data_IF_241689571385
#
_entry.id   IF_241689571385
#
_cell.length_a   1.000
_cell.length_b   1.000
_cell.length_c   1.000
_cell.angle_alpha   90.00
_cell.angle_beta   90.00
_cell.angle_gamma   90.00
#
_symmetry.space_group_name_H-M   'P 1'
#
loop_
_entity.id
_entity.type
_entity.pdbx_description
1 polymer ?
#
# COMPACT_ATOMS: atom_id res chain seq x y z
N UNK A 1 15.85 18.48 98.99
CA UNK A 1 16.33 19.31 97.24
C UNK A 1 17.50 17.94 96.83
N UNK A 2 16.98 17.62 95.91
CA UNK A 2 18.20 17.24 94.52
C UNK A 2 17.74 17.28 93.31
N UNK A 3 18.48 18.09 92.65
CA UNK A 3 17.91 18.33 91.15
C UNK A 3 17.91 17.28 89.96
N UNK A 4 16.72 17.52 88.98
CA UNK A 4 16.65 16.50 87.87
C UNK A 4 17.17 16.93 86.65
N UNK A 5 17.94 16.30 86.00
CA UNK A 5 18.88 16.69 85.01
C UNK A 5 18.40 15.93 84.04
N UNK A 6 17.27 16.57 82.47
CA UNK A 6 17.08 16.09 82.04
C UNK A 6 17.58 15.98 80.75
N UNK A 7 18.18 14.93 79.87
CA UNK A 7 18.88 14.69 78.61
C UNK A 7 18.00 15.46 77.64
N UNK A 8 17.95 16.12 76.52
CA UNK A 8 17.64 16.26 75.48
C UNK A 8 18.12 15.77 74.22
N UNK A 9 17.60 14.81 73.91
CA UNK A 9 18.19 13.77 72.93
C UNK A 9 18.00 14.65 71.54
N UNK A 10 18.79 15.29 70.74
CA UNK A 10 18.84 15.73 69.09
C UNK A 10 18.68 15.26 68.51
N UNK A 11 17.59 14.69 67.57
CA UNK A 11 17.90 14.01 66.46
C UNK A 11 17.91 14.76 65.06
N UNK A 12 18.88 14.81 64.72
CA UNK A 12 19.58 15.43 64.06
C UNK A 12 18.99 14.68 62.72
N UNK A 13 17.86 14.74 61.92
CA UNK A 13 17.15 14.80 60.52
C UNK A 13 18.29 15.00 59.31
N UNK A 14 18.64 14.03 58.87
CA UNK A 14 19.49 13.82 57.66
C UNK A 14 18.59 14.14 56.16
N UNK A 15 18.26 15.23 56.01
CA UNK A 15 17.91 15.53 54.95
C UNK A 15 18.89 15.61 53.54
N UNK A 16 18.89 14.64 53.19
CA UNK A 16 20.17 14.50 52.19
C UNK A 16 19.30 15.43 50.82
N UNK A 17 19.68 16.49 50.34
CA UNK A 17 19.21 17.48 49.37
C UNK A 17 19.41 16.66 47.90
N UNK A 18 18.09 16.45 47.54
CA UNK A 18 17.99 15.34 46.19
C UNK A 18 18.70 16.62 45.20
N UNK A 19 19.72 15.88 45.11
CA UNK A 19 20.19 16.92 43.68
C UNK A 19 19.85 16.72 42.45
N UNK A 20 19.54 17.86 41.83
CA UNK A 20 18.80 17.49 40.58
C UNK A 20 19.85 16.93 39.46
N UNK A 21 19.42 15.85 38.99
CA UNK A 21 19.88 15.09 38.42
C UNK A 21 20.48 15.64 37.63
N UNK A 22 21.75 16.13 37.04
CA UNK A 22 22.61 16.70 35.64
C UNK A 22 22.00 16.24 34.64
N UNK A 23 21.96 17.21 33.76
CA UNK A 23 20.79 16.97 32.15
C UNK A 23 22.66 16.18 31.50
N UNK A 24 23.58 14.86 32.04
CA UNK A 24 24.40 14.48 31.42
C UNK A 24 23.70 13.40 30.84
N UNK A 25 22.55 12.52 30.69
CA UNK A 25 21.92 11.35 30.80
C UNK A 25 21.69 11.43 29.03
N UNK A 26 22.12 10.60 28.60
CA UNK A 26 21.93 10.41 27.06
C UNK A 26 20.65 9.68 27.29
N UNK A 27 19.72 10.44 26.15
CA UNK A 27 18.43 9.94 25.68
C UNK A 27 18.57 8.96 24.98
N UNK A 28 17.41 8.18 25.22
CA UNK A 28 17.12 6.84 24.71
C UNK A 28 16.48 7.13 23.22
N UNK A 29 16.10 7.74 23.07
CA UNK A 29 15.15 8.37 21.58
C UNK A 29 16.02 9.76 20.80
N UNK A 30 15.80 9.79 19.93
CA UNK A 30 16.42 10.85 18.95
C UNK A 30 15.53 11.20 17.71
N UNK A 31 15.11 12.08 17.17
CA UNK A 31 14.00 12.38 16.72
C UNK A 31 13.45 11.39 15.87
N UNK A 32 12.62 11.08 16.88
CA UNK A 32 11.46 9.80 16.83
C UNK A 32 12.34 8.37 16.59
N UNK A 33 13.32 7.93 16.45
CA UNK A 33 14.24 7.05 16.26
C UNK A 33 15.02 6.25 17.97
N UNK A 34 15.19 5.27 18.28
CA UNK A 34 16.06 4.70 19.04
C UNK A 34 17.14 5.17 19.12
N UNK A 35 18.04 5.23 19.55
CA UNK A 35 19.23 5.64 19.77
C UNK A 35 20.51 4.73 19.06
N UNK A 36 20.09 3.42 18.96
CA UNK A 36 20.28 2.18 18.17
C UNK A 36 19.44 1.57 17.00
N UNK A 37 18.71 2.41 16.54
CA UNK A 37 18.09 1.99 15.35
C UNK A 37 18.75 1.54 13.92
N UNK A 38 20.04 2.28 14.22
CA UNK A 38 21.07 2.00 12.98
C UNK A 38 21.56 -0.17 12.95
N UNK A 39 21.60 -0.38 14.95
CA UNK A 39 22.10 -1.29 14.97
C UNK A 39 21.31 -2.44 14.64
N UNK A 40 19.66 -1.81 14.90
CA UNK A 40 18.52 -2.75 14.64
C UNK A 40 18.60 -2.95 12.98
N UNK A 41 18.56 -2.02 12.23
CA UNK A 41 19.17 -2.33 10.93
C UNK A 41 19.56 -3.09 10.32
N UNK A 42 20.91 -2.79 10.81
CA UNK A 42 22.12 -3.77 10.50
C UNK A 42 21.51 -5.33 10.46
N UNK A 43 20.91 -5.64 11.80
CA UNK A 43 20.01 -7.05 11.55
C UNK A 43 19.39 -7.29 10.90
N UNK A 44 18.76 -6.43 9.94
CA UNK A 44 17.47 -6.77 9.04
C UNK A 44 18.75 -7.74 7.43
N UNK A 45 19.14 -8.72 7.64
CA UNK A 45 19.66 -10.10 6.71
C UNK A 45 18.87 -10.21 5.66
N UNK A 46 17.18 -10.05 5.88
CA UNK A 46 16.67 -10.19 4.32
C UNK A 46 17.02 -11.64 4.20
N UNK A 47 16.75 -12.86 4.82
CA UNK A 47 16.97 -14.15 4.79
C UNK A 47 16.27 -14.56 3.54
N UNK A 48 14.89 -13.82 3.31
CA UNK A 48 14.13 -14.48 2.39
C UNK A 48 14.31 -13.86 1.05
N UNK A 49 14.90 -12.99 1.57
CA UNK A 49 15.04 -12.09 -0.40
C UNK A 49 15.86 -13.21 -1.44
N UNK A 50 15.25 -13.49 -2.79
CA UNK A 50 16.08 -14.66 -3.62
C UNK A 50 16.78 -15.26 -3.52
N UNK A 51 17.96 -14.04 -3.60
CA UNK A 51 19.81 -14.50 -3.29
C UNK A 51 20.31 -14.70 -2.18
N UNK A 52 19.22 -14.78 -1.12
CA UNK A 52 19.68 -15.15 -0.04
C UNK A 52 19.29 -16.44 0.75
N UNK A 53 18.32 -16.61 0.29
CA UNK A 53 16.95 -17.66 0.35
C UNK A 53 17.87 -18.86 0.08
N UNK A 54 18.16 -20.24 1.54
CA UNK A 54 18.45 -21.78 1.23
C UNK A 54 17.68 -22.10 0.19
N UNK A 55 16.53 -21.59 -0.44
CA UNK A 55 15.51 -22.36 -0.96
C UNK A 55 15.73 -21.80 -2.51
N UNK A 56 16.70 -22.90 -3.95
CA UNK A 56 17.39 -22.65 -4.71
C UNK A 56 16.52 -22.93 -5.61
N UNK A 57 14.87 -23.48 -5.78
CA UNK A 57 13.96 -23.80 -6.49
C UNK A 57 12.99 -22.18 -6.85
N UNK A 58 13.03 -21.38 -7.88
CA UNK A 58 12.28 -20.66 -7.54
C UNK A 58 10.66 -20.84 -7.46
N UNK A 59 10.06 -21.58 -7.68
CA UNK A 59 8.55 -21.71 -7.64
C UNK A 59 8.49 -21.77 -6.35
N UNK A 60 9.49 -23.03 -5.61
CA UNK A 60 9.16 -23.35 -4.08
C UNK A 60 9.60 -21.81 -3.43
N UNK A 61 10.44 -21.13 -3.55
CA UNK A 61 10.89 -19.83 -2.95
C UNK A 61 9.02 -18.95 -3.05
N UNK A 62 8.83 -18.69 -4.33
CA UNK A 62 8.24 -17.98 -4.37
C UNK A 62 6.88 -17.79 -3.50
N UNK A 63 6.32 -19.55 -3.24
CA UNK A 63 5.66 -19.85 -2.49
C UNK A 63 5.73 -19.78 -1.11
N UNK A 64 7.38 -19.96 -0.62
CA UNK A 64 7.60 -19.76 0.68
C UNK A 64 7.64 -18.39 0.82
N UNK A 65 8.19 -17.41 0.47
CA UNK A 65 8.14 -16.19 0.37
C UNK A 65 6.67 -15.29 0.89
N UNK A 66 5.88 -16.09 -0.10
CA UNK A 66 4.00 -15.74 -0.39
C UNK A 66 3.32 -16.22 1.30
N UNK A 67 4.24 -17.36 1.44
CA UNK A 67 2.95 -18.04 2.98
C UNK A 67 3.98 -16.85 4.19
N UNK A 68 5.03 -16.69 4.08
CA UNK A 68 5.57 -15.31 5.37
C UNK A 68 5.16 -14.38 5.24
N UNK A 69 5.13 -13.50 4.18
CA UNK A 69 4.14 -12.49 4.02
C UNK A 69 2.94 -12.77 4.63
N UNK A 70 2.44 -13.98 4.69
CA UNK A 70 0.42 -13.92 5.11
C UNK A 70 0.87 -14.39 5.98
N UNK A 71 1.84 -14.93 6.81
CA UNK A 71 2.20 -15.15 8.23
C UNK A 71 2.77 -13.54 9.20
N UNK A 72 2.73 -12.89 8.28
CA UNK A 72 3.31 -11.94 8.92
C UNK A 72 1.84 -10.96 9.15
N UNK A 73 0.94 -11.81 8.50
CA UNK A 73 -0.28 -10.80 8.26
C UNK A 73 -1.35 -11.06 9.09
N UNK A 74 -1.15 -12.36 10.10
CA UNK A 74 -1.68 -13.01 10.86
C UNK A 74 -2.95 -12.54 11.39
N UNK A 75 -4.22 -13.22 12.18
CA UNK A 75 -5.24 -12.75 12.21
C UNK A 75 -6.28 -11.67 11.53
N UNK A 76 -6.14 -12.54 9.97
CA UNK A 76 -6.85 -11.66 8.77
C UNK A 76 -8.66 -12.12 9.19
N UNK A 77 -9.25 -11.16 8.94
CA UNK A 77 -10.78 -12.00 8.68
C UNK A 77 -11.07 -12.70 7.54
N UNK A 78 -11.77 -13.56 7.76
CA UNK A 78 -12.38 -14.45 6.79
C UNK A 78 -12.84 -14.22 5.56
N UNK A 79 -12.77 -14.64 4.52
CA UNK A 79 -12.96 -14.96 2.83
C UNK A 79 -14.16 -14.69 3.12
N UNK A 80 -15.15 -13.78 2.36
CA UNK A 80 -16.63 -14.16 2.73
C UNK A 80 -17.00 -15.53 1.70
N UNK A 81 -18.11 -16.00 2.33
CA UNK A 81 -18.85 -17.03 1.82
C UNK A 81 -19.51 -16.48 0.26
N UNK A 82 -20.28 -15.33 -0.02
CA UNK A 82 -20.71 -14.89 -1.14
C UNK A 82 -20.03 -13.01 -1.39
N UNK A 83 -20.01 -13.09 -2.32
CA UNK A 83 -19.38 -11.18 -2.61
C UNK A 83 -20.81 -10.30 -2.18
N UNK A 84 -22.16 -11.20 -2.43
CA UNK A 84 -23.62 -10.54 -2.60
C UNK A 84 -23.83 -9.16 -2.80
N UNK A 85 -23.09 -8.58 -3.68
CA UNK A 85 -22.68 -7.59 -4.81
C UNK A 85 -24.16 -6.86 -4.74
N UNK A 86 -24.66 -5.60 -4.38
CA UNK A 86 -25.97 -4.85 -4.41
C UNK A 86 -25.54 -3.95 -5.04
N UNK A 87 -25.84 -2.89 -5.82
CA UNK A 87 -26.54 -1.89 -6.97
C UNK A 87 -26.91 -0.93 -5.86
N UNK A 88 -25.98 0.57 -5.36
CA UNK A 88 -26.73 1.48 -4.94
C UNK A 88 -26.64 2.63 -5.53
N UNK A 89 -26.39 2.72 -6.71
CA UNK A 89 -26.62 3.98 -7.91
C UNK A 89 -25.99 3.82 -9.19
N UNK A 90 -26.28 4.21 -10.29
CA UNK A 90 -25.60 4.57 -11.64
C UNK A 90 -25.63 5.69 -12.73
N UNK A 91 -24.75 6.01 -12.71
CA UNK A 91 -24.48 7.18 -13.92
C UNK A 91 -24.22 6.65 -15.28
N UNK A 92 -24.91 6.91 -16.43
CA UNK A 92 -24.73 6.37 -17.84
C UNK A 92 -23.64 7.60 -17.95
N UNK A 93 -22.01 6.99 -18.86
CA UNK A 93 -21.33 8.18 -19.09
C UNK A 93 -21.11 7.45 -20.66
N UNK A 94 -20.66 8.49 -21.56
CA UNK A 94 -19.71 8.18 -22.61
C UNK A 94 -18.90 7.11 -22.98
N UNK A 95 -19.42 5.86 -23.33
CA UNK A 95 -18.33 5.17 -23.81
C UNK A 95 -18.51 3.98 -22.42
N UNK A 96 -19.29 4.22 -21.30
CA UNK A 96 -19.12 3.31 -20.35
C UNK A 96 -19.91 3.80 -19.12
N UNK A 97 -20.80 2.93 -18.18
CA UNK A 97 -21.77 2.66 -17.05
C UNK A 97 -20.78 3.09 -15.37
N UNK A 98 -21.06 3.92 -14.64
CA UNK A 98 -20.57 4.23 -13.61
C UNK A 98 -21.48 3.32 -12.70
N UNK A 99 -21.07 2.57 -11.54
CA UNK A 99 -21.99 2.14 -10.76
C UNK A 99 -21.38 2.33 -9.53
N UNK A 100 -21.87 2.63 -8.28
CA UNK A 100 -21.53 2.74 -6.40
C UNK A 100 -22.03 1.33 -6.18
N UNK A 101 -21.78 0.10 -5.57
CA UNK A 101 -21.67 -1.04 -5.37
C UNK A 101 -21.34 -0.92 -4.03
N UNK A 102 -21.87 -1.81 -3.08
CA UNK A 102 -21.74 -2.40 -1.88
C UNK A 102 -21.17 -3.93 -2.03
N UNK A 103 -20.16 -4.84 -1.53
CA UNK A 103 -20.04 -6.13 -1.93
C UNK A 103 -19.12 -6.32 -0.61
N UNK A 104 -19.07 -7.79 -0.30
CA UNK A 104 -18.23 -8.74 0.98
C UNK A 104 -17.05 -8.74 0.92
N UNK A 105 -16.20 -8.31 1.28
CA UNK A 105 -14.88 -8.72 1.44
C UNK A 105 -14.32 -9.22 2.80
N UNK A 106 -14.94 -9.61 3.53
CA UNK A 106 -15.13 -10.72 4.37
C UNK A 106 -16.21 -11.52 4.77
N UNK A 107 -16.63 -12.42 5.86
CA UNK A 107 -17.48 -12.68 6.81
C UNK A 107 -18.53 -11.86 7.49
N UNK A 108 -17.45 -10.87 7.63
CA UNK A 108 -17.64 -9.71 8.77
C UNK A 108 -18.20 -8.04 8.72
N UNK A 109 -17.83 -7.96 7.03
CA UNK A 109 -18.14 -6.79 6.64
C UNK A 109 -18.08 -6.46 5.42
N UNK A 110 -18.76 -5.99 4.31
CA UNK A 110 -18.90 -5.10 3.71
C UNK A 110 -18.56 -3.61 2.96
N UNK A 111 -17.54 -3.42 2.04
CA UNK A 111 -17.92 -2.02 1.96
C UNK A 111 -18.22 -1.73 0.33
N UNK A 112 -18.23 0.06 0.23
CA UNK A 112 -18.46 0.25 -0.40
C UNK A 112 -17.56 0.49 -1.89
N UNK A 113 -17.69 0.69 -3.19
CA UNK A 113 -17.06 0.80 -4.22
C UNK A 113 -17.51 1.40 -5.28
N UNK A 114 -16.61 2.23 -5.95
CA UNK A 114 -17.38 2.17 -7.79
C UNK A 114 -16.72 1.27 -8.41
N UNK A 115 -17.42 0.74 -9.56
CA UNK A 115 -17.27 -0.16 -10.50
C UNK A 115 -17.68 0.58 -11.88
N UNK A 116 -16.73 0.67 -13.06
CA UNK A 116 -16.99 1.00 -14.52
C UNK A 116 -16.92 0.22 -15.37
N UNK A 117 -18.46 -0.24 -15.75
CA UNK A 117 -18.10 -0.99 -17.03
C UNK A 117 -18.14 0.01 -18.09
N UNK A 118 -17.50 -0.92 -19.31
CA UNK A 118 -17.39 -0.50 -20.51
C UNK A 118 -18.71 -0.90 -21.68
N UNK A 119 -19.13 0.26 -21.80
CA UNK A 119 -20.04 -0.32 -23.34
C UNK A 119 -19.73 -1.66 -24.42
N UNK A 120 -20.81 -2.23 -24.74
CA UNK A 120 -20.26 -3.26 -25.18
C UNK A 120 -20.30 -4.96 -24.74
N UNK A 121 -20.16 -5.77 -25.29
CA UNK A 121 -19.78 -7.20 -25.03
C UNK A 121 -18.54 -7.78 -24.86
N UNK A 122 -18.61 -8.01 -23.33
CA UNK A 122 -17.31 -8.31 -22.67
C UNK A 122 -17.14 -10.11 -23.10
N UNK A 123 -16.09 -10.76 -22.45
CA UNK A 123 -15.20 -10.40 -21.02
C UNK A 123 -14.23 -9.12 -21.64
N UNK A 124 -14.34 -8.17 -20.63
CA UNK A 124 -13.20 -7.12 -20.60
C UNK A 124 -12.40 -7.24 -19.68
N UNK A 125 -10.94 -6.92 -20.24
CA UNK A 125 -9.35 -6.97 -19.07
C UNK A 125 -10.26 -6.22 -17.95
N UNK A 126 -9.80 -6.15 -16.73
CA UNK A 126 -10.13 -5.08 -15.74
C UNK A 126 -8.99 -5.36 -14.58
N UNK A 127 -8.99 -3.45 -14.26
CA UNK A 127 -8.00 -3.16 -13.20
C UNK A 127 -8.63 -2.75 -11.65
N UNK A 128 -8.52 -3.45 -10.86
CA UNK A 128 -8.27 -3.02 -9.31
C UNK A 128 -7.65 -1.58 -9.24
N UNK A 129 -8.22 -0.53 -8.96
CA UNK A 129 -7.32 0.94 -9.35
C UNK A 129 -7.14 0.80 -7.45
N UNK A 130 -6.01 1.48 -7.27
CA UNK A 130 -5.55 2.01 -5.44
C UNK A 130 -5.57 3.10 -5.49
N UNK A 131 -5.45 3.65 -4.11
CA UNK A 131 -5.80 4.88 -4.35
C UNK A 131 -4.48 5.52 -3.51
N UNK A 132 -4.16 6.75 -3.62
CA UNK A 132 -3.03 7.22 -2.26
C UNK A 132 -3.78 7.59 -0.81
N UNK A 133 -2.46 7.75 0.00
CA UNK A 133 -2.80 8.27 1.48
C UNK A 133 -2.98 9.46 1.09
N UNK A 134 -2.31 10.90 0.89
CA UNK A 134 -2.15 11.99 0.42
C UNK A 134 -2.69 12.78 1.82
N UNK A 135 -2.12 12.15 3.23
CA UNK A 135 -2.52 12.69 3.83
C UNK A 135 -4.38 13.30 3.94
N UNK A 136 -5.02 13.08 3.13
CA UNK A 136 -6.13 13.04 2.69
C UNK A 136 -7.08 12.20 2.90
N UNK A 137 -7.64 12.23 4.19
CA UNK A 137 -9.06 11.07 4.36
C UNK A 137 -10.62 11.19 4.32
N UNK A 138 -10.52 12.59 3.47
CA UNK A 138 -12.13 12.48 3.45
C UNK A 138 -12.74 11.77 2.07
N UNK A 139 -11.50 11.90 1.55
CA UNK A 139 -11.86 10.93 -0.29
C UNK A 139 -10.96 9.21 0.08
N UNK A 140 -11.34 8.88 -1.02
CA UNK A 140 -10.33 7.36 -1.50
C UNK A 140 -10.85 7.18 -2.77
N UNK A 141 -11.36 6.13 -2.97
CA UNK A 141 -11.58 5.94 -3.96
C UNK A 141 -12.21 7.40 -5.28
N UNK A 142 -13.00 8.14 -4.84
CA UNK A 142 -12.93 9.25 -5.45
C UNK A 142 -11.73 10.31 -5.84
N UNK A 143 -10.52 9.64 -5.59
CA UNK A 143 -9.45 10.61 -5.83
C UNK A 143 -9.10 9.09 -7.30
N UNK A 144 -9.05 8.40 -7.69
CA UNK A 144 -9.35 7.38 -8.96
C UNK A 144 -10.57 7.88 -10.11
N UNK A 145 -12.00 7.79 -9.50
CA UNK A 145 -12.93 7.56 -10.49
C UNK A 145 -14.00 8.92 -10.18
N UNK A 146 -13.98 9.74 -10.99
CA UNK A 146 -14.88 10.90 -11.08
C UNK A 146 -15.75 10.51 -10.21
N UNK A 147 -16.61 11.14 -8.97
CA UNK A 147 -17.55 11.00 -7.75
C UNK A 147 -18.95 11.47 -8.84
N UNK A 148 -20.18 10.53 -8.52
CA UNK A 148 -21.30 10.72 -8.88
C UNK A 148 -22.42 10.63 -7.48
N UNK A 149 -23.53 11.55 -7.50
CA UNK A 149 -24.57 11.21 -6.45
C UNK A 149 -23.66 11.48 -4.78
N UNK A 150 -22.72 12.51 -4.60
CA UNK A 150 -21.92 12.61 -3.44
C UNK A 150 -22.28 14.23 -3.66
N UNK A 151 -22.20 14.30 -2.48
CA UNK A 151 -22.09 16.01 -1.72
C UNK A 151 -21.34 17.36 -2.74
N UNK A 152 -21.48 18.40 -3.04
CA UNK A 152 -20.61 19.26 -3.66
C UNK A 152 -19.08 19.60 -3.14
N UNK A 153 -19.36 19.09 -1.76
CA UNK A 153 -18.26 19.38 -0.86
C UNK A 153 -17.46 17.98 -1.79
N UNK A 154 -17.70 17.04 -1.88
CA UNK A 154 -16.90 15.33 -2.06
C UNK A 154 -16.66 16.05 -3.61
N UNK A 155 -17.24 16.12 -4.06
CA UNK A 155 -17.16 16.27 -5.72
C UNK A 155 -16.08 17.41 -5.80
N UNK A 156 -15.89 18.50 -5.32
CA UNK A 156 -14.87 19.69 -5.16
C UNK A 156 -13.35 19.03 -4.81
N UNK A 157 -13.84 18.19 -3.79
CA UNK A 157 -12.79 17.93 -2.91
C UNK A 157 -12.07 16.96 -3.87
N UNK A 158 -12.21 16.27 -4.68
CA UNK A 158 -12.24 15.16 -5.72
C UNK A 158 -11.40 15.50 -7.10
N UNK A 159 -12.19 16.74 -7.75
CA UNK A 159 -11.49 17.57 -8.23
C UNK A 159 -10.22 17.98 -8.16
N UNK A 160 -9.90 18.94 -6.75
CA UNK A 160 -8.71 19.75 -6.64
C UNK A 160 -8.11 18.31 -6.10
N UNK A 161 -8.07 16.96 -5.75
CA UNK A 161 -7.16 16.16 -5.72
C UNK A 161 -6.93 15.65 -6.84
N UNK A 162 -7.57 15.44 -8.27
CA UNK A 162 -6.96 15.27 -9.25
C UNK A 162 -6.05 16.33 -9.61
N UNK A 163 -6.12 17.68 -9.85
CA UNK A 163 -5.37 18.90 -10.34
C UNK A 163 -3.93 18.61 -9.64
N UNK A 164 -4.27 18.47 -8.63
CA UNK A 164 -2.98 18.39 -7.56
C UNK A 164 -1.89 16.97 -7.95
N UNK A 165 -2.57 16.20 -7.79
CA UNK A 165 -1.73 14.78 -8.12
C UNK A 165 -1.72 13.53 -9.55
N UNK A 166 -2.94 14.38 -10.27
CA UNK A 166 -3.49 13.41 -11.57
C UNK A 166 -3.21 13.88 -12.85
N UNK A 167 -3.07 15.40 -12.59
CA UNK A 167 -2.72 16.51 -13.92
C UNK A 167 -4.48 16.36 -14.41
N UNK A 168 -5.58 16.32 -13.71
CA UNK A 168 -6.53 16.64 -13.85
C UNK A 168 -7.19 15.42 -14.86
N UNK A 169 -6.70 14.41 -14.96
CA UNK A 169 -7.80 13.05 -15.39
C UNK A 169 -7.70 12.37 -14.54
N UNK A 170 -9.19 11.86 -14.39
CA UNK A 170 -9.24 10.37 -13.23
C UNK A 170 -9.27 9.46 -14.09
N UNK A 171 -7.94 9.04 -13.73
CA UNK A 171 -7.68 7.73 -14.39
C UNK A 171 -8.32 6.45 -14.11
N UNK A 172 -9.18 6.23 -13.45
CA UNK A 172 -10.00 5.28 -13.71
C UNK A 172 -11.38 5.68 -14.65
N UNK A 173 -11.82 6.89 -14.41
CA UNK A 173 -12.71 6.90 -16.15
C UNK A 173 -11.61 7.13 -17.20
N UNK A 174 -10.37 7.43 -17.55
CA UNK A 174 -10.04 7.37 -18.80
C UNK A 174 -9.64 5.32 -19.29
N UNK A 175 -9.51 4.94 -17.94
CA UNK A 175 -9.19 3.30 -18.42
C UNK A 175 -10.37 2.66 -18.72
N UNK A 176 -11.93 3.14 -18.12
CA UNK A 176 -12.71 2.78 -18.72
C UNK A 176 -13.95 3.03 -19.66
N UNK A 177 -12.92 4.20 -20.45
CA UNK A 177 -12.87 4.81 -21.81
C UNK A 177 -12.53 4.43 -22.63
N UNK A 178 -11.23 3.56 -22.57
CA UNK A 178 -10.47 2.40 -23.26
C UNK A 178 -10.74 1.28 -23.01
N UNK A 179 -11.77 0.87 -22.20
CA UNK A 179 -12.28 -0.83 -22.47
C UNK A 179 -11.96 -1.42 -21.55
N UNK A 180 -11.77 -1.12 -20.57
CA UNK A 180 -11.45 -1.32 -18.56
C UNK A 180 -12.24 -1.88 -18.21
N UNK A 181 -13.05 -2.98 -17.10
CA UNK A 181 -13.50 -3.03 -15.87
C UNK A 181 -12.53 -2.42 -15.35
N UNK A 182 -13.04 -1.50 -14.30
CA UNK A 182 -12.97 -0.79 -13.56
C UNK A 182 -12.93 -0.44 -11.82
N UNK A 183 -12.91 -1.13 -11.14
CA UNK A 183 -13.01 -1.15 -9.52
C UNK A 183 -12.08 -0.49 -8.66
N UNK A 184 -12.75 0.55 -7.83
CA UNK A 184 -11.99 1.28 -7.18
C UNK A 184 -12.74 1.17 -5.48
N UNK A 185 -11.89 0.93 -4.49
CA UNK A 185 -12.18 0.59 -2.98
C UNK A 185 -11.27 1.72 -2.10
N UNK A 186 -12.15 2.17 -1.28
CA UNK A 186 -11.44 2.82 -0.11
C UNK A 186 -10.66 1.98 0.44
N UNK A 187 -9.41 2.31 0.95
CA UNK A 187 -8.89 1.62 2.18
C UNK A 187 -9.51 1.97 3.31
N UNK A 188 -9.17 1.31 4.34
CA UNK A 188 -10.05 1.35 5.53
C UNK A 188 -9.43 2.55 6.61
N UNK A 189 -10.73 3.85 6.95
CA UNK A 189 -10.34 5.12 7.31
C UNK A 189 -10.26 6.38 6.04
N UNK A 190 -10.21 6.08 4.98
CA UNK A 190 -10.57 6.52 4.19
C UNK A 190 -12.12 6.74 3.30
N UNK A 191 -12.35 7.96 2.93
CA UNK A 191 -13.82 8.47 2.66
C UNK A 191 -15.15 7.54 2.97
N UNK A 192 -16.00 6.84 2.44
CA UNK A 192 -16.71 5.95 2.90
C UNK A 192 -16.68 4.88 4.11
N UNK A 193 -15.56 4.56 4.22
CA UNK A 193 -14.52 3.76 5.05
C UNK A 193 -14.03 4.79 5.78
N UNK A 194 -13.97 5.61 6.47
CA UNK A 194 -13.62 6.64 7.46
C UNK A 194 -14.26 6.73 8.65
N UNK A 195 -13.62 7.33 9.50
CA UNK A 195 -14.76 7.68 11.00
C UNK A 195 -16.14 7.96 11.05
N UNK A 196 -16.56 7.69 12.04
CA UNK A 196 -17.81 8.28 12.07
C UNK A 196 -17.73 9.93 12.69
N UNK A 197 -16.47 9.70 13.34
CA UNK A 197 -16.33 11.34 13.75
C UNK A 197 -16.07 12.42 12.75
N UNK A 198 -15.58 12.39 11.61
CA UNK A 198 -15.02 13.03 10.85
C UNK A 198 -13.62 12.61 10.83
N UNK A 199 -12.71 13.23 9.80
CA UNK A 199 -11.46 13.03 9.24
C UNK A 199 -10.46 13.61 10.26
N UNK A 200 -9.08 12.85 10.97
CA UNK A 200 -8.36 13.50 11.99
C UNK A 200 -7.05 12.97 11.38
N UNK A 201 -6.29 13.30 11.14
CA UNK A 201 -4.73 12.69 10.49
C UNK A 201 -4.14 11.93 11.83
N UNK A 202 -4.48 12.50 12.95
CA UNK A 202 -3.36 11.61 14.18
C UNK A 202 -3.87 10.57 14.86
N UNK A 203 -5.44 10.35 13.91
CA UNK A 203 -6.23 9.16 14.80
C UNK A 203 -5.35 7.58 14.65
N UNK A 204 -4.53 7.75 13.06
CA UNK A 204 -4.29 6.43 12.92
C UNK A 204 -3.31 5.85 13.75
N UNK A 205 -2.05 6.51 14.13
CA UNK A 205 -1.58 5.84 15.30
C UNK A 205 -2.38 5.00 16.45
N UNK A 206 -3.23 5.78 16.84
CA UNK A 206 -4.27 4.64 18.08
C UNK A 206 -5.11 3.94 16.95
N UNK A 207 -5.34 3.78 15.68
CA UNK A 207 -5.73 3.13 15.30
C UNK A 207 -4.65 1.86 14.59
N UNK A 208 -3.69 2.14 14.60
CA UNK A 208 -2.79 0.94 14.24
C UNK A 208 -2.31 0.05 15.58
N UNK A 209 -2.03 1.05 16.39
CA UNK A 209 -2.52 0.24 17.89
C UNK A 209 -3.30 -0.71 18.47
N UNK A 210 -4.85 -0.06 18.06
CA UNK A 210 -5.84 -0.77 18.55
C UNK A 210 -5.17 -2.30 17.46
N UNK A 211 -5.20 -2.30 16.26
CA UNK A 211 -5.58 -3.52 15.78
C UNK A 211 -3.92 -4.69 16.35
N UNK A 212 -2.75 -4.22 16.55
CA UNK A 212 -1.92 -4.40 17.06
C UNK A 212 -2.37 -5.15 18.48
N UNK A 213 -2.53 -4.89 19.22
CA UNK A 213 -3.38 -5.05 20.66
C UNK A 213 -4.12 -6.08 20.35
N UNK A 214 -4.96 -6.51 19.17
CA UNK A 214 -6.12 -7.37 18.86
C UNK A 214 -5.15 -8.24 18.46
N UNK A 215 -3.97 -8.67 17.83
CA UNK A 215 -3.05 -9.14 17.29
C UNK A 215 -3.23 -9.37 15.71
N UNK A 216 -3.54 -8.24 15.10
CA UNK A 216 -3.70 -7.94 13.88
C UNK A 216 -2.69 -6.94 13.47
N UNK A 217 -2.86 -6.56 12.32
CA UNK A 217 -2.16 -4.65 11.80
C UNK A 217 -2.45 -4.11 10.89
N UNK A 218 -3.26 -2.85 10.51
CA UNK A 218 -4.00 -2.18 9.82
C UNK A 218 -3.53 -2.49 8.53
N UNK A 219 -2.39 -2.38 8.29
CA UNK A 219 -2.07 -2.91 6.73
C UNK A 219 -2.52 -4.30 6.19
N UNK A 220 -2.56 -4.98 7.21
CA UNK A 220 -3.09 -6.79 6.64
C UNK A 220 -4.54 -6.72 6.39
N UNK A 221 -4.82 -5.31 6.73
CA UNK A 221 -6.40 -5.45 6.62
C UNK A 221 -6.72 -5.14 5.44
N UNK A 222 -5.87 -3.56 4.93
CA UNK A 222 -6.16 -2.75 3.47
C UNK A 222 -5.87 -3.68 2.52
N UNK A 223 -4.38 -4.95 2.76
CA UNK A 223 -4.01 -5.37 2.24
C UNK A 223 -4.77 -6.90 1.57
N UNK A 224 -5.74 -7.62 2.68
CA UNK A 224 -6.36 -8.30 2.19
C UNK A 224 -8.01 -8.07 1.69
N UNK A 225 -8.08 -7.05 1.99
CA UNK A 225 -9.12 -6.60 1.19
C UNK A 225 -9.06 -5.63 -0.33
N UNK A 226 -7.64 -5.95 -0.46
CA UNK A 226 -7.29 -5.51 -1.82
C UNK A 226 -7.55 -6.94 -2.73
N UNK A 227 -6.83 -8.16 -2.00
CA UNK A 227 -7.18 -9.44 -2.35
C UNK A 227 -8.47 -9.56 -2.91
N UNK A 228 -9.55 -9.63 -1.64
CA UNK A 228 -10.86 -10.09 -1.74
C UNK A 228 -11.55 -9.18 -3.23
N UNK A 229 -10.93 -7.90 -3.21
CA UNK A 229 -11.52 -7.10 -4.55
C UNK A 229 -11.07 -7.57 -5.84
N UNK A 230 -9.50 -8.09 -5.98
CA UNK A 230 -9.70 -8.97 -6.94
C UNK A 230 -10.04 -9.89 -7.38
N UNK A 231 -10.12 -10.95 -6.53
CA UNK A 231 -10.68 -12.08 -6.79
C UNK A 231 -12.39 -11.66 -7.18
N UNK A 232 -13.20 -11.19 -6.42
CA UNK A 232 -14.60 -10.39 -6.61
C UNK A 232 -14.37 -9.73 -8.13
N UNK A 233 -13.78 -9.01 -8.37
CA UNK A 233 -13.90 -8.85 -9.80
C UNK A 233 -13.29 -9.37 -11.14
N UNK A 234 -12.63 -10.30 -10.35
CA UNK A 234 -12.43 -11.65 -11.65
C UNK A 234 -13.56 -12.17 -11.39
N UNK A 235 -14.66 -12.20 -10.51
CA UNK A 235 -15.57 -13.55 -10.79
C UNK A 235 -16.99 -12.77 -11.19
N UNK A 236 -16.71 -11.42 -12.01
CA UNK A 236 -17.64 -10.96 -12.46
C UNK A 236 -17.70 -11.33 -13.93
N UNK A 237 -19.28 -11.70 -14.31
CA UNK A 237 -19.09 -12.47 -15.74
C UNK A 237 -18.63 -11.27 -16.54
N UNK A 238 -18.54 -10.11 -17.01
CA UNK A 238 -18.30 -9.30 -17.62
C UNK A 238 -16.37 -9.20 -17.88
N UNK A 239 -15.85 -9.71 -16.93
CA UNK A 239 -14.44 -9.61 -16.66
C UNK A 239 -13.89 -10.57 -17.12
N UNK A 240 -12.58 -10.62 -17.83
CA UNK A 240 -12.02 -11.48 -18.10
C UNK A 240 -10.77 -12.02 -16.95
N UNK A 241 -11.25 -13.10 -16.24
CA UNK A 241 -10.46 -13.34 -15.12
C UNK A 241 -8.87 -13.24 -15.54
N UNK A 242 -8.27 -14.27 -16.93
CA UNK A 242 -7.15 -13.62 -17.04
C UNK A 242 -6.59 -12.51 -17.71
N UNK A 243 -7.39 -11.85 -17.43
CA UNK A 243 -6.55 -10.30 -18.19
C UNK A 243 -7.21 -9.35 -16.45
N UNK A 244 -7.05 -9.81 -15.70
CA UNK A 244 -7.52 -8.60 -14.47
C UNK A 244 -5.55 -8.11 -13.79
N UNK A 245 -5.58 -6.63 -13.85
CA UNK A 245 -4.39 -5.94 -13.46
C UNK A 245 -4.39 -5.27 -12.21
N UNK A 246 -3.25 -4.66 -11.45
CA UNK A 246 -3.80 -3.55 -10.66
C UNK A 246 -2.73 -2.41 -10.52
N UNK A 247 -3.19 -1.42 -10.90
CA UNK A 247 -2.92 0.09 -10.60
C UNK A 247 -3.18 0.95 -9.61
N UNK A 248 -2.01 1.00 -8.38
CA UNK A 248 -1.74 2.50 -7.89
C UNK A 248 -1.41 3.23 -7.79
N UNK A 249 -1.47 4.54 -7.04
CA UNK A 249 -0.36 5.76 -6.99
C UNK A 249 0.74 5.93 -5.49
N UNK A 250 0.80 6.10 -5.27
CA UNK A 250 1.89 6.30 -3.77
C UNK A 250 1.21 5.32 -3.12
N UNK A 251 0.97 5.70 -1.88
CA UNK A 251 0.53 4.02 -0.97
C UNK A 251 -0.33 3.24 -1.64
N UNK A 252 -1.13 3.81 -3.22
CA UNK A 252 -1.70 2.90 -4.06
C UNK A 252 -0.78 1.87 -4.43
N UNK A 253 0.42 2.36 -4.75
CA UNK A 253 1.39 1.86 -5.69
C UNK A 253 2.19 0.84 -4.43
N UNK A 254 2.22 1.13 -3.57
CA UNK A 254 2.62 0.14 -2.08
C UNK A 254 1.73 -1.04 -2.69
N UNK A 255 0.07 -0.62 -2.34
CA UNK A 255 -1.09 -1.87 -2.60
C UNK A 255 -1.00 -2.51 -3.64
N UNK A 256 -0.87 -1.79 -5.32
CA UNK A 256 -0.32 -2.46 -6.45
C UNK A 256 0.71 -3.66 -6.01
N UNK A 257 1.74 -3.60 -5.95
CA UNK A 257 3.13 -4.75 -6.20
C UNK A 257 2.82 -5.10 -4.76
N UNK A 258 2.08 -4.88 -3.64
CA UNK A 258 1.78 -6.36 -2.14
C UNK A 258 0.82 -7.03 -2.69
N UNK A 259 -0.29 -6.12 -3.38
CA UNK A 259 -1.68 -7.32 -4.33
C UNK A 259 -1.07 -8.02 -4.88
N UNK A 260 -0.11 -7.59 -6.22
CA UNK A 260 0.69 -8.49 -7.64
C UNK A 260 1.11 -9.51 -6.59
N UNK A 261 2.19 -9.46 -5.48
CA UNK A 261 2.69 -10.81 -4.82
C UNK A 261 2.00 -11.33 -3.98
N UNK A 262 0.67 -11.34 -3.53
CA UNK A 262 0.03 -11.78 -3.04
C UNK A 262 -0.99 -12.22 -2.91
N UNK A 263 -1.55 -12.27 -4.62
CA UNK A 263 -2.98 -13.34 -5.26
C UNK A 263 -2.17 -13.36 -6.55
N UNK A 264 -2.43 -14.68 -7.23
CA UNK A 264 -2.32 -15.11 -8.50
C UNK A 264 -3.63 -14.70 -9.51
N UNK A 265 -4.67 -14.21 -9.04
CA UNK A 265 -6.05 -12.86 -9.44
C UNK A 265 -5.23 -11.98 -10.40
N UNK A 266 -4.45 -11.34 -10.01
CA UNK A 266 -3.59 -10.16 -10.71
C UNK A 266 -2.69 -11.16 -11.54
N UNK A 267 -2.53 -10.68 -13.07
CA UNK A 267 -1.56 -10.87 -14.08
C UNK A 267 -0.72 -10.22 -14.36
N UNK A 268 -1.09 -8.48 -14.36
CA UNK A 268 0.03 -7.69 -14.58
C UNK A 268 -0.52 -6.55 -13.65
N UNK A 269 0.50 -5.70 -13.38
CA UNK A 269 0.26 -4.32 -11.88
C UNK A 269 1.50 -3.57 -12.45
N UNK A 270 1.05 -2.07 -11.90
CA UNK A 270 1.47 -0.79 -12.17
C UNK A 270 1.42 -0.02 -10.95
N UNK A 271 2.62 0.37 -10.35
CA UNK A 271 2.88 0.93 -9.39
C UNK A 271 3.93 2.32 -9.75
N UNK A 272 2.87 3.84 -9.31
CA UNK A 272 3.08 4.76 -9.64
C UNK A 272 4.13 5.51 -8.27
N UNK A 273 5.35 6.27 -8.31
CA UNK A 273 5.77 7.11 -7.12
C UNK A 273 5.61 6.22 -6.53
N UNK A 274 5.72 5.19 -6.09
CA UNK A 274 6.20 4.32 -4.80
C UNK A 274 7.14 2.65 -5.08
N UNK A 275 8.53 3.62 -4.79
CA UNK A 275 9.21 2.02 -4.32
C UNK A 275 10.76 2.79 -3.88
N UNK A 276 10.98 1.82 -3.19
CA UNK A 276 12.75 2.00 -2.44
C UNK A 276 12.82 1.33 -1.27
N UNK A 277 14.22 1.18 -0.61
CA UNK A 277 15.04 0.42 0.19
C UNK A 277 13.94 0.75 1.23
N UNK A 278 13.83 -0.42 2.90
CA UNK A 278 14.18 -0.14 4.07
C UNK A 278 15.02 0.87 4.75
N UNK A 279 16.35 1.11 4.31
CA UNK A 279 17.84 1.86 4.06
C UNK A 279 17.61 2.94 3.96
N UNK A 280 16.56 3.86 2.69
CA UNK A 280 16.71 5.28 2.65
C UNK A 280 15.47 5.64 3.31
N UNK A 281 14.24 4.75 3.82
CA UNK A 281 12.97 5.03 4.08
C UNK A 281 13.16 5.31 5.65
N UNK A 282 14.18 4.25 5.88
CA UNK A 282 13.74 4.39 7.87
C UNK A 282 15.00 5.59 8.36
N UNK A 283 15.62 6.49 7.51
CA UNK A 283 16.18 7.08 7.72
C UNK A 283 15.97 8.77 8.67
N UNK A 284 16.47 9.48 9.15
CA UNK A 284 15.92 10.68 10.62
C UNK A 284 15.42 11.42 9.66
N UNK A 285 15.42 11.89 8.31
CA UNK A 285 15.02 13.14 7.66
C UNK A 285 13.38 12.79 6.29
N UNK A 286 13.94 11.07 6.65
CA UNK A 286 12.38 10.63 5.71
C UNK A 286 11.30 11.08 6.56
N UNK A 287 10.03 10.98 5.48
CA UNK A 287 8.77 10.97 6.24
C UNK A 287 8.50 9.73 6.46
N UNK A 288 8.69 8.81 6.81
CA UNK A 288 8.25 7.03 7.37
C UNK A 288 8.38 7.51 8.72
N UNK A 289 9.84 8.35 8.83
CA UNK A 289 10.56 8.46 10.34
C UNK A 289 9.29 8.86 11.29
N UNK A 290 8.53 10.24 10.75
CA UNK A 290 7.21 10.84 11.02
C UNK A 290 6.19 9.93 11.78
N UNK A 291 5.96 9.03 11.14
CA UNK A 291 5.14 7.26 11.82
C UNK A 291 3.55 8.04 10.53
N UNK A 292 3.66 9.34 9.94
CA UNK A 292 2.24 9.56 9.18
C UNK A 292 1.93 8.88 8.55
N UNK A 293 2.51 8.19 7.66
CA UNK A 293 1.80 7.44 6.45
C UNK A 293 2.17 5.85 6.33
N UNK A 294 3.01 6.08 7.38
CA UNK A 294 3.89 4.40 7.64
C UNK A 294 2.63 2.84 8.46
N UNK A 295 1.91 3.60 8.99
CA UNK A 295 0.88 2.55 9.64
C UNK A 295 0.10 1.93 8.91
N UNK A 296 -0.29 2.61 8.00
CA UNK A 296 -1.31 1.69 7.13
C UNK A 296 -0.77 0.88 6.04
N UNK A 297 0.81 0.84 5.67
CA UNK A 297 1.64 -0.29 5.50
C UNK A 297 2.46 -1.13 5.59
N UNK A 298 2.68 -0.69 7.31
CA UNK A 298 3.42 -1.39 8.03
C UNK A 298 2.78 -3.12 8.31
N UNK A 299 3.15 -4.14 7.94
CA UNK A 299 3.39 -5.30 8.14
C UNK A 299 4.27 -6.06 9.33
N UNK A 300 4.40 -6.02 10.31
CA UNK A 300 4.56 -6.79 11.84
C UNK A 300 5.75 -7.38 11.46
N UNK A 301 6.90 -7.79 12.04
CA UNK A 301 8.12 -8.66 11.42
C UNK A 301 8.32 -8.79 9.95
N UNK A 302 7.80 -8.70 8.59
CA UNK A 302 7.60 -8.61 7.39
C UNK A 302 9.42 -8.09 7.02
N UNK A 303 9.91 -7.16 7.68
CA UNK A 303 11.08 -6.99 7.45
C UNK A 303 12.49 -7.72 8.12
N UNK A 304 11.65 -8.52 8.77
CA UNK A 304 13.23 -9.61 9.25
C UNK A 304 13.35 -10.64 7.85
N UNK A 305 12.75 -10.82 7.33
CA UNK A 305 12.64 -11.52 6.04
C UNK A 305 13.01 -10.92 5.17
N UNK A 306 12.20 -9.81 4.73
CA UNK A 306 12.07 -9.81 2.98
C UNK A 306 12.20 -7.79 3.72
N UNK A 307 12.92 -7.23 2.36
CA UNK A 307 12.48 -5.66 2.19
C UNK A 307 11.39 -5.44 0.91
N UNK A 308 11.08 -4.45 0.80
CA UNK A 308 10.17 -3.82 -0.19
C UNK A 308 10.29 -4.18 -1.34
N UNK A 309 11.82 -3.66 -2.10
CA UNK A 309 11.60 -4.79 -3.58
C UNK A 309 11.75 -6.74 -3.71
N UNK A 310 12.57 -6.95 -1.84
CA UNK A 310 12.03 -8.21 -2.24
C UNK A 310 10.88 -9.13 -2.12
N UNK A 311 9.86 -8.52 -1.44
CA UNK A 311 8.32 -8.37 -1.51
C UNK A 311 7.74 -8.53 -2.70
N UNK A 312 7.94 -7.27 -3.29
CA UNK A 312 7.66 -7.12 -4.70
C UNK A 312 8.03 -7.88 -5.64
N UNK A 313 9.57 -8.63 -5.35
CA UNK A 313 9.85 -9.86 -6.08
C UNK A 313 9.08 -11.07 -6.75
N UNK A 314 8.31 -11.47 -4.95
CA UNK A 314 7.52 -12.48 -5.45
C UNK A 314 6.31 -12.65 -6.99
N UNK A 315 6.05 -11.11 -7.10
CA UNK A 315 5.53 -11.15 -8.57
C UNK A 315 6.01 -11.61 -9.58
N UNK A 316 7.17 -11.57 -9.74
CA UNK A 316 8.08 -12.80 -10.70
C UNK A 316 7.36 -13.84 -11.15
N UNK A 317 7.21 -14.16 -12.33
CA UNK A 317 7.53 -13.45 -13.42
C UNK A 317 6.39 -12.53 -14.34
N UNK A 318 5.07 -11.82 -13.35
CA UNK A 318 4.38 -11.35 -13.62
C UNK A 318 4.83 -10.44 -14.75
N UNK A 319 4.28 -9.51 -16.09
CA UNK A 319 4.33 -8.11 -15.75
C UNK A 319 3.88 -7.39 -15.23
N UNK A 320 5.15 -5.94 -14.67
CA UNK A 320 4.82 -5.38 -13.84
C UNK A 320 5.98 -4.50 -13.90
N UNK A 321 5.16 -2.76 -13.94
CA UNK A 321 5.31 -1.28 -14.25
C UNK A 321 5.86 -0.51 -12.85
N UNK A 322 7.05 -0.33 -12.64
CA UNK A 322 7.28 0.50 -11.99
C UNK A 322 7.59 2.06 -12.39
N UNK A 323 7.39 3.12 -11.81
CA UNK A 323 7.49 4.73 -11.97
C UNK A 323 8.15 5.15 -10.93
N UNK A 324 9.27 5.92 -10.82
CA UNK A 324 9.71 7.00 -9.49
C UNK A 324 9.32 8.41 -10.14
N UNK A 325 9.61 9.58 -9.27
CA UNK A 325 9.77 11.14 -9.87
C UNK A 325 11.42 11.18 -9.38
N UNK A 326 12.16 11.66 -9.85
CA UNK A 326 13.66 11.98 -9.94
C UNK A 326 13.68 13.53 -8.51
N UNK A 327 12.50 14.14 -8.92
CA UNK A 327 12.17 15.18 -7.80
C UNK A 327 11.73 14.94 -6.85
N UNK A 328 11.21 13.18 -6.51
CA UNK A 328 9.96 13.18 -4.98
C UNK A 328 10.84 12.98 -4.07
N UNK A 329 10.47 13.82 -3.34
CA UNK A 329 10.83 14.08 -1.79
C UNK A 329 10.77 12.84 -1.00
N UNK A 330 9.64 12.26 -1.12
CA UNK A 330 9.09 11.10 -0.05
C UNK A 330 9.81 9.73 -0.55
N UNK A 331 10.38 9.74 -1.72
CA UNK A 331 11.33 8.37 -2.06
C UNK A 331 12.67 8.65 -3.13
N UNK A 332 13.54 8.96 -1.68
CA UNK A 332 15.19 9.36 -2.21
C UNK A 332 15.55 8.13 -3.68
N UNK A 333 15.70 9.02 -4.61
CA UNK A 333 16.00 8.51 -6.33
C UNK A 333 17.31 7.21 -6.24
N UNK A 334 17.92 7.45 -5.22
CA UNK A 334 18.88 6.23 -4.74
C UNK A 334 18.49 5.33 -4.72
N UNK A 335 18.05 5.60 -3.58
CA UNK A 335 17.04 3.94 -2.67
C UNK A 335 15.97 3.69 -3.94
N UNK A 336 15.31 4.22 -4.57
CA UNK A 336 14.57 3.79 -5.97
C UNK A 336 15.48 2.80 -6.72
N UNK A 337 16.68 3.59 -7.06
CA UNK A 337 17.76 2.84 -8.08
C UNK A 337 18.07 1.88 -7.47
N UNK A 338 18.24 1.31 -5.74
CA UNK A 338 18.47 0.47 -5.58
C UNK A 338 17.62 -0.89 -5.66
N UNK A 339 16.39 -0.08 -5.41
CA UNK A 339 14.98 -0.65 -5.03
C UNK A 339 14.89 -1.80 -6.85
N UNK A 340 15.17 -1.06 -7.87
CA UNK A 340 14.95 -1.65 -9.07
C UNK A 340 16.37 -2.29 -9.51
N UNK A 341 16.95 -2.08 -8.96
CA UNK A 341 18.20 -3.44 -9.10
C UNK A 341 17.92 -4.49 -8.92
N UNK A 342 17.69 -4.23 -7.47
CA UNK A 342 17.56 -5.98 -7.24
C UNK A 342 16.23 -6.35 -7.83
N UNK A 343 14.77 -5.78 -7.78
CA UNK A 343 13.80 -6.38 -8.82
C UNK A 343 14.35 -7.04 -10.10
N UNK A 344 15.17 -6.08 -11.22
CA UNK A 344 15.74 -6.56 -12.08
C UNK A 344 16.74 -7.85 -11.75
N UNK A 345 17.10 -7.90 -10.90
CA UNK A 345 18.06 -9.08 -10.78
C UNK A 345 16.95 -10.58 -10.70
N UNK A 346 16.20 -10.36 -10.19
CA UNK A 346 14.52 -11.54 -10.05
C UNK A 346 14.66 -12.06 -11.24
N UNK A 347 13.77 -10.95 -11.87
CA UNK A 347 13.22 -11.13 -13.19
C UNK A 347 14.38 -11.30 -14.16
N UNK A 348 15.27 -10.87 -14.19
CA UNK A 348 16.27 -11.69 -14.78
C UNK A 348 16.76 -12.92 -14.88
N UNK A 349 17.10 -13.47 -13.47
CA UNK A 349 17.22 -14.79 -13.21
C UNK A 349 15.71 -15.85 -13.56
N UNK A 350 15.01 -15.32 -14.07
CA UNK A 350 13.83 -16.30 -14.31
C UNK A 350 13.61 -16.19 -16.05
N UNK A 351 14.58 -15.67 -16.95
CA UNK A 351 14.38 -14.77 -17.69
C UNK A 351 13.13 -14.45 -18.39
N UNK A 352 12.62 -13.17 -17.75
CA UNK A 352 11.59 -12.54 -17.49
C UNK A 352 11.82 -11.21 -17.75
N UNK A 353 12.86 -10.35 -18.24
CA UNK A 353 13.43 -9.46 -18.24
C UNK A 353 12.83 -8.16 -19.05
N UNK A 354 12.41 -8.98 -19.92
CA UNK A 354 11.17 -7.83 -20.93
C UNK A 354 9.57 -7.29 -20.15
N UNK A 355 9.35 -8.43 -19.13
CA UNK A 355 8.40 -8.05 -18.33
C UNK A 355 8.50 -7.48 -17.00
N UNK A 356 9.90 -6.44 -17.25
CA UNK A 356 9.83 -5.77 -15.82
C UNK A 356 10.11 -4.13 -16.82
N UNK A 357 9.28 -3.30 -16.45
CA UNK A 357 9.76 -1.56 -17.14
C UNK A 357 9.74 -0.89 -15.37
N UNK A 358 11.19 -0.52 -15.36
CA UNK A 358 11.03 0.41 -14.17
C UNK A 358 11.97 1.71 -14.90
N UNK A 359 10.87 2.48 -14.46
CA UNK A 359 11.41 4.10 -15.20
C UNK A 359 11.53 5.31 -13.99
N UNK A 360 12.41 6.46 -14.54
CA UNK A 360 12.28 7.52 -13.22
C UNK A 360 12.26 8.37 -13.92
N UNK A 361 11.00 9.51 -13.69
CA UNK A 361 11.07 10.61 -14.48
C UNK A 361 11.10 11.77 -14.10
N UNK A 362 11.56 12.90 -14.67
CA UNK A 362 11.93 14.41 -14.42
C UNK A 362 10.99 15.03 -13.53
N UNK A 363 10.65 14.46 -12.14
CA UNK A 363 8.48 14.49 -11.63
C UNK A 363 9.17 14.89 -10.55
N UNK A 364 8.22 15.59 -9.96
CA UNK A 364 7.88 15.08 -8.25
C UNK A 364 6.73 13.84 -8.06
N UNK A 365 6.54 14.09 -6.79
CA UNK A 365 5.83 13.30 -6.29
C UNK A 365 4.05 13.04 -7.09
N UNK A 366 3.91 13.17 -8.35
CA UNK A 366 3.43 13.05 -9.47
C UNK A 366 2.85 12.35 -10.16
N UNK A 367 1.70 11.76 -10.67
CA UNK A 367 1.03 11.06 -11.89
C UNK A 367 0.50 11.73 -13.02
N UNK A 368 1.30 12.43 -13.75
CA UNK A 368 1.01 12.92 -15.10
C UNK A 368 0.66 12.12 -16.05
N UNK A 369 -0.09 12.92 -17.22
CA UNK A 369 -1.11 12.07 -18.19
C UNK A 369 -0.22 11.21 -19.45
N UNK A 370 1.17 11.66 -18.88
CA UNK A 370 1.90 11.29 -20.13
C UNK A 370 2.57 9.55 -19.57
N UNK A 371 2.20 9.99 -18.28
CA UNK A 371 2.62 8.37 -17.31
C UNK A 371 1.44 7.62 -17.11
N UNK A 372 0.00 7.93 -17.04
CA UNK A 372 -1.03 7.87 -17.20
C UNK A 372 -0.96 6.85 -18.62
N UNK A 373 -0.98 7.62 -19.23
CA UNK A 373 -0.66 7.18 -21.43
C UNK A 373 0.21 5.61 -21.42
N UNK A 374 1.72 5.87 -20.59
CA UNK A 374 2.41 4.82 -20.70
C UNK A 374 1.88 3.52 -20.04
N UNK A 375 1.04 3.60 -18.79
CA UNK A 375 0.76 2.78 -18.24
C UNK A 375 -0.33 2.22 -18.99
N UNK A 376 -1.46 2.57 -19.18
CA UNK A 376 -2.72 1.98 -20.12
C UNK A 376 -1.53 1.69 -21.57
N UNK A 377 -0.36 1.72 -21.85
CA UNK A 377 0.03 1.33 -23.49
C UNK A 377 0.82 -0.68 -22.45
N UNK A 378 0.99 -0.17 -21.10
CA UNK A 378 1.70 -1.44 -20.93
C UNK A 378 0.38 -2.32 -20.60
N UNK A 379 -0.54 -1.95 -20.20
CA UNK A 379 -1.79 -2.85 -19.65
C UNK A 379 -2.32 -3.52 -21.00
N UNK A 380 -2.62 -2.64 -22.05
CA UNK A 380 -2.85 -2.94 -23.46
C UNK A 380 -1.75 -3.99 -24.09
N UNK A 381 -0.46 -3.83 -23.70
CA UNK A 381 0.70 -4.59 -24.32
C UNK A 381 0.27 -6.00 -24.26
N UNK A 382 0.09 -6.63 -22.48
CA UNK A 382 -0.32 -7.45 -21.79
C UNK A 382 -1.67 -8.14 -21.85
N UNK A 383 -2.29 -7.52 -21.91
CA UNK A 383 -3.79 -8.16 -22.05
C UNK A 383 -4.76 -7.85 -23.09
N UNK A 384 -4.45 -6.96 -24.64
CA UNK A 384 -4.94 -6.61 -25.74
C UNK A 384 -4.14 -7.12 -26.73
N UNK A 385 -2.68 -7.43 -27.00
CA UNK A 385 -2.18 -7.91 -27.84
C UNK A 385 -2.34 -9.75 -27.92
N UNK A 386 -2.83 -10.24 -28.95
CA UNK A 386 -3.10 -11.68 -29.05
C UNK A 386 -2.14 -12.19 -28.76
N UNK A 387 -1.79 -13.09 -28.29
CA UNK A 387 -0.20 -13.79 -27.88
C UNK A 387 0.20 -14.85 -29.49
N UNK A 388 0.99 -14.06 -29.93
CA UNK A 388 1.23 -14.04 -31.13
C UNK A 388 1.71 -15.73 -31.41
N UNK A 389 0.80 -16.46 -32.18
CA UNK A 389 0.94 -17.98 -32.53
C UNK A 389 2.45 -18.41 -32.75
N UNK A 390 2.89 -19.00 -31.62
CA UNK A 390 3.91 -19.60 -31.85
C UNK A 390 4.70 -19.67 -30.41
N UNK A 391 3.98 -20.41 -29.62
CA UNK A 391 4.81 -21.32 -28.56
C UNK A 391 3.64 -22.25 -27.69
N UNK A 392 3.17 -22.68 -28.69
CA UNK A 392 2.80 -24.55 -28.24
C UNK A 392 3.68 -25.57 -28.67
N UNK A 393 5.00 -25.69 -27.77
CA UNK A 393 5.45 -26.40 -27.81
C UNK A 393 5.63 -27.24 -26.50
#
# INVERSE_FOLDING_TARGET
>A
MKQFIFFFILFLSVNSPISAQSDTIPYGILKNMPVFYEQLKQQLTYPEAWGNSSIKDFKQWKTNARNIVMECMQNLPPAPGKYNMTLVATEQRNGYEARKIRFNVSDWYSIPAYLLVPAGKGPFPAIVMLHDHGAHFSIGKEKMIRPFGVSPEVLTDAGDWVIRCYDGEYIGDYFAQNGYVVLAIDALFWGERGRKEGTNYEVQQALASNFLQMGASWGAFINIDDVRSAEFLASLPMVDKERVGCLGFSMGAYRSWMLAALTDCIKASASVCWMNTTEYLMSLTNNQNKGGSAYSMLIPNLRRYLDYPHTASIACPKPTLFFNGSKDKLFPVDGVKDAYQTMRAVWKSQDAEDRLVTKIWEEKHFFNKYMQRETLEFFNKWFLTSPLEGERK
#
